data_IF_630547635014
#
_entry.id   IF_630547635014
#
_cell.length_a   1.000
_cell.length_b   1.000
_cell.length_c   1.000
_cell.angle_alpha   90.00
_cell.angle_beta   90.00
_cell.angle_gamma   90.00
#
_symmetry.space_group_name_H-M   'P 1'
#
loop_
_entity.id
_entity.type
_entity.pdbx_description
1 polymer ?
#
# COMPACT_ATOMS: atom_id res chain seq x y z
N UNK A 1 -55.20 8.08 24.58
CA UNK A 1 -53.84 8.90 24.91
C UNK A 1 -52.19 8.16 24.64
N UNK A 2 -52.35 7.14 25.36
CA UNK A 2 -51.05 6.52 25.43
C UNK A 2 -50.12 5.99 24.05
N UNK A 3 -51.32 5.29 22.97
CA UNK A 3 -50.30 4.68 22.18
C UNK A 3 -49.48 5.82 21.06
N UNK A 4 -50.18 7.35 21.04
CA UNK A 4 -49.57 8.14 20.83
C UNK A 4 -47.86 8.96 20.83
N UNK A 5 -47.67 8.52 22.56
CA UNK A 5 -46.84 8.35 23.38
C UNK A 5 -45.36 7.96 23.00
N UNK A 6 -46.19 6.40 22.49
CA UNK A 6 -45.01 5.67 22.11
C UNK A 6 -44.42 5.57 20.58
N UNK A 7 -45.49 6.38 19.77
CA UNK A 7 -44.56 6.09 18.52
C UNK A 7 -43.64 7.76 18.43
N UNK A 8 -43.82 8.25 19.07
CA UNK A 8 -43.23 9.42 19.08
C UNK A 8 -41.90 9.15 20.07
N UNK A 9 -41.46 8.59 20.82
CA UNK A 9 -40.36 7.67 21.23
C UNK A 9 -39.33 6.91 20.43
N UNK A 10 -40.17 6.17 19.78
CA UNK A 10 -39.73 5.06 18.43
C UNK A 10 -38.98 6.11 17.57
N UNK A 11 -39.72 7.06 16.74
CA UNK A 11 -38.93 7.96 15.64
C UNK A 11 -37.82 9.12 16.27
N UNK A 12 -37.76 9.26 18.23
CA UNK A 12 -36.80 9.85 18.12
C UNK A 12 -35.40 9.31 18.61
N UNK A 13 -35.46 7.91 18.85
CA UNK A 13 -34.57 6.45 19.03
C UNK A 13 -33.77 6.34 17.62
N UNK A 14 -34.86 6.59 16.94
CA UNK A 14 -34.29 6.16 15.26
C UNK A 14 -33.61 7.87 14.60
N UNK A 15 -34.30 8.20 14.66
CA UNK A 15 -33.45 9.94 14.30
C UNK A 15 -32.09 9.65 15.38
N UNK A 16 -32.25 9.81 16.44
CA UNK A 16 -30.89 9.75 17.43
C UNK A 16 -29.86 8.63 16.58
N UNK A 17 -29.84 7.09 15.98
CA UNK A 17 -29.32 6.32 15.89
C UNK A 17 -28.53 7.27 14.24
N UNK A 18 -29.58 7.48 13.70
CA UNK A 18 -28.87 7.51 12.83
C UNK A 18 -28.19 9.33 12.44
N UNK A 19 -28.66 9.90 13.17
CA UNK A 19 -27.46 10.80 13.30
C UNK A 19 -26.19 11.13 14.17
N UNK A 20 -26.21 9.82 14.95
CA UNK A 20 -24.53 9.31 15.50
C UNK A 20 -24.36 8.55 14.25
N UNK A 21 -24.85 7.88 13.21
CA UNK A 21 -24.31 7.07 12.50
C UNK A 21 -23.53 8.05 11.42
N UNK A 22 -24.16 8.91 11.26
CA UNK A 22 -23.85 9.99 10.26
C UNK A 22 -22.86 10.99 10.31
N UNK A 23 -22.83 11.86 11.97
CA UNK A 23 -21.94 12.04 12.73
C UNK A 23 -20.72 10.76 13.13
N UNK A 24 -20.52 9.96 13.16
CA UNK A 24 -19.76 8.68 12.76
C UNK A 24 -19.60 9.05 11.42
N UNK A 25 -19.74 8.82 10.40
CA UNK A 25 -19.73 8.85 8.98
C UNK A 25 -18.84 10.40 8.75
N UNK A 26 -19.16 11.11 9.19
CA UNK A 26 -19.03 12.90 9.09
C UNK A 26 -17.54 12.91 9.90
N UNK A 27 -17.39 12.68 11.09
CA UNK A 27 -16.23 12.57 11.74
C UNK A 27 -15.43 11.57 11.26
N UNK A 28 -15.35 10.62 10.89
CA UNK A 28 -14.60 9.62 10.48
C UNK A 28 -14.08 10.28 8.61
N UNK A 29 -14.89 10.87 7.97
CA UNK A 29 -14.81 11.64 6.45
C UNK A 29 -13.75 13.09 6.91
N UNK A 30 -14.03 13.40 8.47
CA UNK A 30 -13.45 15.11 8.10
C UNK A 30 -12.14 15.21 9.28
N UNK A 31 -11.19 13.63 9.68
CA UNK A 31 -10.18 13.80 10.31
C UNK A 31 -9.66 12.35 9.71
N UNK A 32 -8.67 12.34 8.90
CA UNK A 32 -7.37 11.83 8.85
C UNK A 32 -6.68 12.57 7.70
N UNK A 33 -5.58 13.55 8.11
CA UNK A 33 -4.21 13.59 7.58
C UNK A 33 -3.74 12.35 7.81
N UNK A 34 -3.96 11.49 6.89
CA UNK A 34 -3.20 9.80 6.67
C UNK A 34 -1.86 10.23 6.85
N UNK A 35 -1.05 10.19 7.98
CA UNK A 35 0.23 9.90 8.27
C UNK A 35 0.63 9.15 7.25
N UNK A 36 1.23 9.48 6.20
CA UNK A 36 1.85 8.34 5.66
C UNK A 36 3.51 7.96 5.80
N UNK A 37 3.40 7.17 6.25
CA UNK A 37 4.26 6.31 6.91
C UNK A 37 4.73 5.21 6.43
N UNK A 38 6.02 4.71 5.56
CA UNK A 38 5.61 3.56 4.67
C UNK A 38 5.94 2.79 5.61
N UNK A 39 6.35 3.00 6.95
CA UNK A 39 7.03 1.86 7.78
C UNK A 39 6.06 1.13 8.22
N UNK A 40 4.35 1.82 8.41
CA UNK A 40 3.56 0.94 8.79
C UNK A 40 3.00 -0.17 7.70
N UNK A 41 3.25 0.19 6.80
CA UNK A 41 2.83 -1.22 4.99
C UNK A 41 4.13 -2.12 5.38
N UNK A 42 5.21 -2.08 5.85
CA UNK A 42 6.35 -3.31 6.60
C UNK A 42 5.64 -4.24 7.80
N UNK A 43 6.05 -5.21 7.66
CA UNK A 43 5.89 -6.11 8.72
C UNK A 43 7.20 -7.00 8.47
N UNK A 44 7.28 -7.62 9.36
CA UNK A 44 9.15 -8.28 9.14
C UNK A 44 8.37 -9.60 8.62
N UNK A 45 9.01 -10.39 7.42
CA UNK A 45 8.70 -11.69 7.40
C UNK A 45 7.48 -11.82 6.62
N UNK A 46 6.60 -10.64 6.81
CA UNK A 46 5.21 -10.79 5.98
C UNK A 46 5.15 -10.31 4.78
N UNK A 47 5.03 -11.02 2.89
CA UNK A 47 5.19 -10.91 2.02
C UNK A 47 3.81 -9.29 1.72
N UNK A 48 4.26 -8.79 1.36
CA UNK A 48 3.95 -7.36 0.91
C UNK A 48 3.89 -7.62 -0.45
N UNK A 49 2.34 -8.01 -1.50
CA UNK A 49 2.12 -8.16 -3.00
C UNK A 49 1.89 -7.33 -3.48
N UNK A 50 2.55 -6.78 -4.96
CA UNK A 50 1.98 -6.60 -5.97
C UNK A 50 0.66 -6.67 -6.29
N UNK A 51 -0.57 -5.71 -5.84
CA UNK A 51 -1.54 -6.50 -6.23
C UNK A 51 -1.89 -6.04 -7.58
N UNK A 52 -1.95 -4.94 -7.81
CA UNK A 52 -1.82 -4.51 -9.21
C UNK A 52 -1.11 -3.31 -9.18
N UNK A 53 -0.76 -3.36 -10.79
CA UNK A 53 0.29 -2.19 -11.17
C UNK A 53 0.11 -1.32 -12.67
N UNK A 54 1.09 -0.25 -12.90
CA UNK A 54 0.52 0.31 -14.28
C UNK A 54 2.31 0.37 -14.66
N UNK A 55 3.27 -0.38 -13.93
CA UNK A 55 4.42 -0.69 -14.62
C UNK A 55 4.65 -1.78 -16.00
N UNK A 56 5.00 -0.95 -16.97
CA UNK A 56 5.19 -1.68 -17.95
C UNK A 56 5.53 -3.46 -18.19
N UNK A 57 5.10 -3.74 -18.67
CA UNK A 57 6.43 -5.38 -19.02
C UNK A 57 5.12 -6.47 -18.13
N UNK A 58 5.81 -7.89 -18.25
CA UNK A 58 4.80 -8.70 -18.29
C UNK A 58 4.95 -9.71 -17.18
N UNK A 59 6.06 -9.15 -15.91
CA UNK A 59 5.66 -10.04 -15.11
C UNK A 59 4.68 -10.42 -14.20
N UNK A 60 4.82 -10.87 -13.43
CA UNK A 60 3.49 -11.67 -12.57
C UNK A 60 4.08 -11.78 -10.92
N UNK A 61 3.45 -11.43 -9.90
CA UNK A 61 3.49 -12.29 -8.48
C UNK A 61 4.84 -11.43 -7.94
N UNK A 62 4.70 -10.45 -8.40
CA UNK A 62 5.66 -9.80 -7.77
C UNK A 62 5.62 -9.28 -6.21
N UNK A 63 6.53 -9.47 -5.14
CA UNK A 63 6.66 -9.38 -3.67
C UNK A 63 7.61 -8.99 -2.91
N UNK A 64 7.59 -8.35 -2.62
CA UNK A 64 8.92 -7.56 -1.21
C UNK A 64 8.45 -8.68 -0.02
N UNK A 65 9.40 -8.62 0.86
CA UNK A 65 9.87 -9.37 2.25
C UNK A 65 10.63 -8.99 2.81
N UNK A 66 10.63 -8.31 3.67
CA UNK A 66 11.16 -7.69 4.67
C UNK A 66 11.77 -8.24 5.72
N UNK A 67 13.22 -8.31 5.82
CA UNK A 67 14.02 -9.12 6.84
C UNK A 67 14.63 -8.40 7.67
N UNK A 68 15.03 -7.43 7.73
CA UNK A 68 15.83 -6.51 8.75
C UNK A 68 14.93 -4.83 8.54
N UNK A 69 15.12 -4.44 9.58
CA UNK A 69 14.11 -2.62 9.70
C UNK A 69 14.90 -2.53 11.05
N UNK A 70 15.94 -0.84 10.37
CA UNK A 70 16.85 -0.08 11.18
C UNK A 70 16.02 1.18 11.20
N UNK A 71 16.52 2.52 11.79
CA UNK A 71 15.96 3.80 11.74
C UNK A 71 15.69 4.09 10.47
N UNK A 72 16.53 3.89 9.59
CA UNK A 72 16.92 4.50 8.53
C UNK A 72 17.00 3.46 7.22
N UNK A 73 17.13 2.26 7.16
CA UNK A 73 17.03 1.62 6.21
C UNK A 73 16.26 0.30 6.38
N UNK A 74 15.56 -0.17 5.85
CA UNK A 74 15.58 -1.50 5.32
C UNK A 74 16.08 -2.62 4.79
N UNK A 75 15.92 -3.85 4.86
CA UNK A 75 16.95 -4.14 3.70
C UNK A 75 15.33 -5.75 3.13
N UNK A 76 15.32 -6.40 2.47
CA UNK A 76 14.14 -6.67 1.57
C UNK A 76 15.17 -7.90 0.37
N UNK A 77 13.95 -9.13 0.51
CA UNK A 77 13.70 -9.70 -0.53
C UNK A 77 12.76 -9.34 -1.81
N UNK A 78 13.07 -8.96 -2.98
CA UNK A 78 11.82 -8.92 -4.24
C UNK A 78 12.06 -9.91 -5.26
N UNK A 79 10.65 -10.99 -5.02
CA UNK A 79 10.34 -11.70 -6.03
C UNK A 79 9.47 -11.68 -7.08
N UNK A 80 10.04 -11.86 -7.79
CA UNK A 80 9.32 -11.72 -9.43
C UNK A 80 9.28 -12.55 -10.25
N UNK A 81 7.94 -12.91 -10.85
CA UNK A 81 7.57 -14.38 -11.50
C UNK A 81 7.50 -14.16 -12.75
N UNK A 82 8.79 -14.46 -13.69
CA UNK A 82 9.11 -13.62 -15.00
C UNK A 82 8.57 -14.79 -16.10
N UNK A 83 8.21 -14.34 -17.49
CA UNK A 83 7.83 -15.58 -18.33
C UNK A 83 8.88 -16.86 -18.35
N UNK A 84 9.75 -16.82 -17.87
CA UNK A 84 11.34 -17.89 -18.08
C UNK A 84 11.36 -18.26 -16.70
N UNK A 85 11.72 -17.56 -15.73
CA UNK A 85 12.12 -18.02 -13.88
C UNK A 85 11.57 -17.03 -13.18
N UNK A 86 11.39 -17.31 -12.00
CA UNK A 86 11.11 -16.68 -10.67
C UNK A 86 12.40 -15.88 -10.58
N UNK A 87 12.43 -14.42 -9.92
CA UNK A 87 13.80 -13.73 -10.49
C UNK A 87 13.60 -13.24 -8.71
N UNK A 88 14.47 -13.17 -8.03
CA UNK A 88 15.14 -12.91 -6.60
C UNK A 88 16.03 -11.93 -6.83
N UNK A 89 15.44 -10.48 -5.91
CA UNK A 89 16.54 -9.60 -5.98
C UNK A 89 16.26 -8.88 -4.29
N UNK A 90 17.83 -8.87 -3.96
CA UNK A 90 18.35 -8.66 -2.49
C UNK A 90 18.90 -7.28 -2.76
N UNK A 91 17.44 -6.17 -1.59
CA UNK A 91 17.63 -4.67 -1.65
C UNK A 91 17.59 -4.43 -0.72
N UNK A 92 17.85 -3.54 -0.52
CA UNK A 92 18.44 -1.99 0.77
C UNK A 92 16.79 -0.81 0.11
N UNK A 93 16.37 -0.57 1.50
CA UNK A 93 15.48 0.69 0.94
C UNK A 93 16.16 1.42 2.20
N UNK A 94 16.41 2.63 1.92
CA UNK A 94 16.50 4.13 2.46
C UNK A 94 15.91 5.36 2.80
N UNK A 95 15.37 4.66 3.99
CA UNK A 95 13.98 5.80 4.20
C UNK A 95 14.46 7.43 4.06
N UNK A 96 13.50 8.27 4.05
CA UNK A 96 13.27 9.86 3.42
C UNK A 96 11.95 10.25 3.09
N UNK A 97 12.18 11.35 3.33
CA UNK A 97 10.89 12.36 3.78
C UNK A 97 10.49 13.04 1.85
N UNK A 98 9.34 12.35 1.10
CA UNK A 98 8.96 13.36 0.05
C UNK A 98 8.50 14.32 0.42
N UNK A 99 8.40 15.75 0.36
CA UNK A 99 7.85 16.98 -0.30
C UNK A 99 7.70 17.35 1.39
N UNK A 100 7.20 19.22 1.26
CA UNK A 100 7.46 19.79 1.89
C UNK A 100 6.75 19.51 3.14
N UNK A 101 5.10 19.06 2.97
CA UNK A 101 4.20 19.13 3.88
C UNK A 101 4.76 17.64 5.33
N UNK A 102 5.52 16.78 5.08
CA UNK A 102 5.63 15.86 5.46
C UNK A 102 7.13 16.32 6.60
N UNK A 103 7.98 17.21 6.15
CA UNK A 103 9.25 17.31 6.68
C UNK A 103 8.96 18.38 7.89
N UNK A 104 7.80 19.63 8.04
CA UNK A 104 7.21 20.12 8.69
C UNK A 104 6.87 19.34 10.58
N UNK A 105 6.37 18.38 10.35
CA UNK A 105 5.91 17.35 11.41
C UNK A 105 6.00 16.22 12.38
N UNK A 106 7.62 16.92 12.69
CA UNK A 106 8.61 15.86 13.42
C UNK A 106 8.90 14.99 12.98
N UNK A 107 9.70 14.20 11.87
CA UNK A 107 9.62 12.53 11.59
C UNK A 107 8.72 11.75 11.18
N UNK A 108 8.45 11.96 9.54
CA UNK A 108 7.44 10.90 8.89
C UNK A 108 8.40 10.64 7.29
N UNK A 109 8.66 8.65 7.01
CA UNK A 109 8.82 8.92 6.34
C UNK A 109 7.83 7.91 5.19
N UNK A 110 7.64 8.74 4.23
CA UNK A 110 7.37 8.44 2.98
C UNK A 110 7.30 7.56 2.00
N UNK A 111 8.89 8.04 1.97
CA UNK A 111 9.36 7.19 1.04
C UNK A 111 10.81 6.16 1.34
N UNK A 112 11.22 5.84 0.33
CA UNK A 112 12.05 4.93 0.13
C UNK A 112 13.35 5.45 -1.05
N UNK A 113 14.47 5.35 -1.28
CA UNK A 113 14.98 4.88 -2.34
C UNK A 113 15.56 3.58 -2.02
N UNK A 114 15.66 2.88 -3.56
CA UNK A 114 15.90 1.52 -3.26
C UNK A 114 17.30 1.49 -4.36
N UNK A 115 18.06 0.22 -3.75
CA UNK A 115 19.38 0.04 -4.06
C UNK A 115 19.70 -2.02 -4.18
N UNK A 116 20.52 -2.31 -4.70
CA UNK A 116 21.15 -3.27 -4.87
C UNK A 116 22.12 -2.80 -3.40
N UNK A 117 22.23 -4.07 -3.01
CA UNK A 117 23.20 -4.20 -1.35
C UNK A 117 24.87 -3.82 -1.91
N UNK A 118 25.30 -4.05 -3.36
CA UNK A 118 26.33 -3.89 -3.82
C UNK A 118 26.25 -2.44 -3.99
N UNK A 119 25.87 -1.61 -3.62
CA UNK A 119 25.55 0.04 -3.67
C UNK A 119 24.71 0.74 -5.09
N UNK A 120 24.68 0.05 -6.16
CA UNK A 120 23.83 -0.17 -7.40
C UNK A 120 22.31 0.76 -7.01
N UNK A 121 22.30 1.83 -7.42
CA UNK A 121 20.85 2.49 -7.05
C UNK A 121 19.69 1.62 -8.35
N UNK A 122 18.53 1.63 -8.11
CA UNK A 122 17.62 0.87 -8.38
C UNK A 122 16.08 1.54 -8.87
N UNK A 123 15.80 2.71 -8.13
CA UNK A 123 14.76 3.40 -8.06
C UNK A 123 13.88 3.94 -6.73
N UNK A 124 13.07 4.49 -6.44
CA UNK A 124 12.27 5.28 -5.81
C UNK A 124 11.13 4.62 -5.64
N UNK A 125 10.65 4.95 -4.53
CA UNK A 125 9.04 4.79 -3.88
C UNK A 125 8.43 5.34 -2.67
N UNK A 126 7.01 6.45 -3.11
CA UNK A 126 6.41 7.40 -2.11
C UNK A 126 5.26 6.55 -2.45
N UNK A 127 5.00 6.60 -0.92
CA UNK A 127 3.52 6.05 -0.55
C UNK A 127 2.65 7.16 -0.71
N UNK A 128 1.52 6.92 -1.39
CA UNK A 128 0.69 8.37 -1.94
C UNK A 128 -0.65 7.58 -0.88
N UNK A 129 -1.13 6.86 -0.50
CA UNK A 129 -1.78 6.24 0.36
C UNK A 129 -1.77 5.29 0.92
N UNK A 130 -2.38 4.94 2.36
CA UNK A 130 -2.72 3.92 3.22
C UNK A 130 -3.65 3.98 4.03
N UNK A 131 -4.45 2.70 3.90
CA UNK A 131 -5.68 2.49 4.24
C UNK A 131 -5.77 2.46 6.13
N UNK A 132 -7.05 2.53 6.56
CA UNK A 132 -6.95 2.93 8.21
C UNK A 132 -6.04 1.41 8.89
N UNK A 133 -6.10 0.57 7.97
CA UNK A 133 -5.16 -0.84 8.67
C UNK A 133 -4.38 -1.12 8.69
N UNK A 134 -3.67 -0.08 7.94
CA UNK A 134 -2.55 -0.76 7.04
C UNK A 134 -2.10 -1.89 6.47
N UNK A 135 -3.48 -2.19 5.98
CA UNK A 135 -3.53 -3.76 5.30
C UNK A 135 -3.02 -3.51 3.41
N UNK A 136 -3.38 -1.88 3.08
CA UNK A 136 -3.00 -1.50 1.81
C UNK A 136 -2.39 -0.36 1.58
N UNK A 137 -1.80 -0.51 0.64
CA UNK A 137 -0.95 1.10 0.30
C UNK A 137 -0.98 1.66 -1.33
N UNK A 138 -1.28 2.15 -1.70
CA UNK A 138 -1.11 2.81 -3.09
C UNK A 138 0.31 3.51 -2.44
N UNK A 139 1.37 2.75 -3.82
CA UNK A 139 2.47 3.88 -4.03
C UNK A 139 2.90 4.57 -5.08
N UNK A 140 3.96 5.06 -5.91
CA UNK A 140 3.98 5.95 -6.72
C UNK A 140 5.51 5.00 -6.69
N UNK A 141 5.97 4.72 -8.32
CA UNK A 141 7.33 4.09 -8.36
C UNK A 141 8.34 4.86 -9.55
N UNK A 142 9.52 4.81 -9.30
CA UNK A 142 10.28 5.26 -10.51
C UNK A 142 11.72 3.92 -10.28
N UNK A 143 12.18 3.54 -11.69
CA UNK A 143 13.58 3.74 -11.95
C UNK A 143 14.67 4.53 -11.75
N UNK A 144 15.44 4.41 -11.04
CA UNK A 144 16.60 5.33 -11.19
C UNK A 144 17.78 4.97 -12.07
N UNK A 145 18.23 6.47 -13.02
CA UNK A 145 19.50 6.29 -13.98
C UNK A 145 18.58 6.70 -15.38
N UNK A 146 17.60 7.35 -15.40
CA UNK A 146 17.61 8.35 -16.27
C UNK A 146 15.93 9.18 -16.21
N UNK A 147 16.65 10.73 -16.04
CA UNK A 147 15.27 11.52 -15.86
C UNK A 147 14.53 11.66 -16.44
N UNK A 148 14.33 10.66 -17.71
CA UNK A 148 13.40 10.64 -18.44
C UNK A 148 12.15 9.42 -18.81
N UNK A 149 12.53 8.68 -17.70
CA UNK A 149 12.23 7.20 -17.94
C UNK A 149 10.72 7.41 -16.85
N UNK A 150 10.09 6.15 -16.92
CA UNK A 150 8.68 5.47 -16.81
C UNK A 150 8.56 5.56 -15.14
N UNK A 151 7.10 6.49 -14.72
CA UNK A 151 7.18 6.06 -13.57
C UNK A 151 6.09 5.14 -13.68
N UNK A 152 5.69 4.95 -12.27
CA UNK A 152 4.72 4.11 -12.24
C UNK A 152 3.83 3.73 -11.16
N UNK A 153 2.43 3.64 -10.65
CA UNK A 153 1.77 3.52 -9.34
C UNK A 153 1.36 1.96 -9.40
N UNK A 154 1.89 1.09 -7.79
CA UNK A 154 1.33 0.39 -7.52
C UNK A 154 0.24 0.23 -6.54
N UNK A 155 -0.82 -0.33 -6.32
CA UNK A 155 -1.22 -1.02 -5.59
C UNK A 155 -1.06 -1.97 -4.67
N UNK A 156 -0.52 -1.97 -3.14
CA UNK A 156 0.43 -3.01 -2.82
C UNK A 156 -0.85 -3.69 -1.72
N UNK A 157 -0.70 -5.28 -1.60
CA UNK A 157 -1.55 -5.30 -0.33
C UNK A 157 -0.45 -6.17 0.71
N UNK A 158 -0.74 -6.26 2.03
CA UNK A 158 -0.20 -7.42 2.93
C UNK A 158 -0.92 -8.91 2.96
N UNK A 159 0.07 -9.94 2.94
CA UNK A 159 -0.36 -11.07 2.73
C UNK A 159 -1.08 -11.51 4.03
N UNK A 160 -1.62 -10.76 5.39
CA UNK A 160 -2.44 -11.38 5.96
C UNK A 160 -4.45 -10.50 5.77
N UNK A 161 -4.10 -10.07 4.63
CA UNK A 161 -5.57 -9.72 3.80
C UNK A 161 -5.50 -9.97 2.65
N UNK A 162 -4.17 -10.37 2.01
CA UNK A 162 -4.54 -10.52 0.62
C UNK A 162 -5.77 -11.37 -0.29
N UNK A 163 -6.42 -12.53 0.95
CA UNK A 163 -7.70 -13.29 0.28
C UNK A 163 -8.89 -12.67 -0.01
N UNK A 164 -9.02 -11.22 0.97
CA UNK A 164 -10.22 -10.72 0.83
C UNK A 164 -9.94 -9.51 -0.32
N UNK A 165 -8.20 -9.46 -0.70
CA UNK A 165 -8.54 -8.04 -1.62
C UNK A 165 -7.98 -6.95 -0.87
N UNK A 166 -7.38 -6.00 -1.58
CA UNK A 166 -7.29 -4.51 -1.17
C UNK A 166 -8.69 -4.08 -0.44
N UNK A 167 -8.91 -3.33 0.67
CA UNK A 167 -9.32 -2.66 0.94
C UNK A 167 -9.39 -1.59 0.03
N UNK A 168 -11.08 -1.04 0.07
CA UNK A 168 -12.21 -0.50 -0.85
C UNK A 168 -11.48 1.18 -1.02
N UNK A 169 -11.01 1.59 -0.33
CA UNK A 169 -10.36 3.17 -0.17
C UNK A 169 -9.44 2.35 -1.01
N UNK A 170 -8.07 1.92 -0.99
CA UNK A 170 -7.11 1.55 -1.44
C UNK A 170 -7.07 1.90 -2.94
N UNK A 171 -8.12 0.90 -3.25
CA UNK A 171 -8.50 0.29 -4.86
C UNK A 171 -8.94 1.97 -5.31
N UNK A 172 -9.81 2.76 -4.21
CA UNK A 172 -10.46 3.82 -4.71
C UNK A 172 -8.75 5.14 -5.25
N UNK A 173 -8.52 5.12 -3.98
CA UNK A 173 -7.35 6.11 -4.50
C UNK A 173 -6.69 5.26 -5.16
N UNK A 174 -5.70 4.15 -5.48
CA UNK A 174 -5.09 3.81 -6.63
C UNK A 174 -5.87 4.21 -8.28
N UNK A 175 -7.13 3.90 -8.21
CA UNK A 175 -8.13 4.17 -9.56
C UNK A 175 -8.15 5.71 -10.09
N UNK A 176 -8.21 6.01 -8.92
CA UNK A 176 -8.12 7.40 -9.19
C UNK A 176 -6.76 8.55 -9.52
N UNK A 177 -5.61 7.60 -8.92
CA UNK A 177 -4.21 8.38 -9.38
C UNK A 177 -4.00 7.94 -10.82
N UNK A 178 -4.39 6.85 -11.20
CA UNK A 178 -4.17 5.91 -12.61
C UNK A 178 -5.18 6.29 -13.62
N UNK A 179 -6.12 6.76 -12.92
CA UNK A 179 -7.29 7.79 -14.01
C UNK A 179 -6.69 8.91 -14.73
N UNK A 180 -5.91 9.50 -13.69
CA UNK A 180 -5.39 10.98 -13.81
C UNK A 180 -3.90 11.16 -14.42
N UNK A 181 -3.49 9.98 -14.30
CA UNK A 181 -2.29 10.09 -15.33
C UNK A 181 -2.49 9.13 -16.46
N UNK A 182 -3.80 8.88 -16.42
CA UNK A 182 -3.59 7.77 -17.90
C UNK A 182 -2.84 6.57 -17.99
N UNK A 183 -2.93 6.01 -17.11
CA UNK A 183 -1.62 4.65 -17.31
C UNK A 183 -2.58 4.05 -16.82
N UNK A 184 -1.99 2.63 -18.49
CA UNK A 184 -2.86 1.39 -18.26
C UNK A 184 -2.53 0.49 -16.82
N UNK A 185 -3.53 0.01 -16.38
CA UNK A 185 -3.77 -0.77 -15.30
C UNK A 185 -3.58 -2.23 -15.86
N UNK A 186 -2.92 -3.22 -15.10
CA UNK A 186 -3.11 -4.05 -15.14
C UNK A 186 -2.97 -5.13 -13.57
N UNK A 187 -3.48 -6.40 -13.73
CA UNK A 187 -3.77 -6.90 -12.15
C UNK A 187 -2.18 -8.33 -12.17
N UNK A 188 -1.18 -7.79 -11.30
CA UNK A 188 -0.32 -9.11 -11.03
C UNK A 188 -0.19 -10.13 -10.23
N UNK A 189 -1.36 -9.79 -9.32
CA UNK A 189 -1.59 -11.20 -8.08
C UNK A 189 -2.36 -11.62 -8.70
N UNK A 190 -2.46 -13.20 -8.35
CA UNK A 190 -3.01 -14.33 -8.06
C UNK A 190 -3.34 -14.65 -7.32
N UNK A 191 -3.87 -15.94 -6.41
CA UNK A 191 -3.95 -16.70 -5.84
C UNK A 191 -2.50 -17.92 -5.60
N UNK A 192 -2.69 -18.10 -7.20
CA UNK A 192 -1.46 -18.98 -7.32
C UNK A 192 -0.02 -18.41 -6.89
N UNK A 193 0.10 -16.92 -6.99
CA UNK A 193 1.31 -16.31 -6.28
C UNK A 193 1.80 -16.85 -5.43
N UNK A 194 1.46 -17.28 -4.25
CA UNK A 194 1.56 -17.89 -2.93
C UNK A 194 2.47 -18.87 -3.28
N UNK A 195 2.58 -19.75 -4.77
CA UNK A 195 3.25 -20.95 -4.97
C UNK A 195 4.85 -20.32 -5.15
N UNK A 196 4.91 -19.03 -5.55
CA UNK A 196 6.59 -18.31 -5.66
C UNK A 196 7.41 -18.25 -4.14
N UNK A 197 6.60 -18.46 -3.55
CA UNK A 197 7.16 -18.29 -2.20
C UNK A 197 7.31 -19.43 -0.99
N UNK A 198 6.85 -20.88 -1.61
CA UNK A 198 6.82 -22.27 -1.28
C UNK A 198 7.86 -22.98 -2.14
N UNK A 199 8.57 -22.62 -2.78
CA UNK A 199 9.66 -22.86 -3.50
C UNK A 199 10.95 -22.67 -2.77
N UNK A 200 10.99 -21.34 -2.35
CA UNK A 200 12.14 -20.11 -2.12
C UNK A 200 12.65 -20.59 -0.48
N UNK A 201 12.15 -21.34 0.13
CA UNK A 201 12.08 -22.23 1.54
C UNK A 201 13.29 -20.95 2.45
N UNK A 202 12.38 -20.15 2.85
CA UNK A 202 12.76 -19.61 4.09
C UNK A 202 13.39 -19.95 5.07
N UNK A 203 15.17 -20.13 4.81
CA UNK A 203 16.10 -19.72 5.27
C UNK A 203 16.28 -18.90 6.40
N UNK A 204 16.21 -18.99 7.72
CA UNK A 204 16.45 -18.04 8.76
C UNK A 204 17.61 -17.91 9.04
#
# INVERSE_FOLDING_TARGET
MLEQRFIQCLQTYVVLFALQFDRGEALFRRGRNNVLDIKKLITLNEPLWVYNTTEPGYFKCKVDVYYDMKEKYTFFNRYIDTTLTPWKQILEGEFFIDGPTAQSRGQIYNAMNISYQIGHPWGQQVVKYIDANNSCGVFWANAEGNRNMYSWHELRVKNSSITLGPAKQCMNEYMKVTKSTKQQRRATYSSSCQNLLIGTRYTF
#
